data_IF_623523452530
#
_entry.id   IF_623523452530
#
_cell.length_a   1.000
_cell.length_b   1.000
_cell.length_c   1.000
_cell.angle_alpha   90.00
_cell.angle_beta   90.00
_cell.angle_gamma   90.00
#
_symmetry.space_group_name_H-M   'P 1'
#
loop_
_entity.id
_entity.type
_entity.pdbx_description
1 polymer ?
#
# COMPACT_ATOMS: atom_id res chain seq x y z
N UNK A 1 -10.90 31.85 3.09
CA UNK A 1 -10.40 32.88 2.37
C UNK A 1 -8.56 32.54 1.96
N UNK A 2 -8.59 31.61 0.36
CA UNK A 2 -7.28 30.78 0.16
C UNK A 2 -6.50 31.59 -0.66
N UNK A 3 -5.21 32.22 -0.44
CA UNK A 3 -4.73 32.99 -2.07
C UNK A 3 -4.53 31.92 -3.21
N UNK A 4 -4.79 32.74 -4.72
CA UNK A 4 -3.77 32.27 -5.64
C UNK A 4 -2.59 31.92 -5.20
N UNK A 5 -2.03 30.55 -5.80
CA UNK A 5 -0.61 30.67 -5.23
C UNK A 5 -0.33 30.06 -6.83
N UNK A 6 0.69 30.90 -7.42
CA UNK A 6 1.66 31.21 -8.02
C UNK A 6 1.87 29.48 -9.02
N UNK A 7 2.02 29.42 -10.24
CA UNK A 7 2.55 28.13 -10.84
C UNK A 7 4.32 28.89 -10.93
N UNK A 8 4.97 28.19 -9.78
CA UNK A 8 6.45 28.23 -9.73
C UNK A 8 7.40 26.76 -10.54
N UNK A 9 7.00 26.92 -11.95
CA UNK A 9 7.81 25.96 -12.77
C UNK A 9 9.44 26.03 -12.27
N UNK A 10 9.46 24.94 -11.09
CA UNK A 10 10.60 24.64 -10.26
C UNK A 10 11.34 23.67 -11.17
N UNK A 11 12.11 23.69 -12.65
CA UNK A 11 12.97 23.10 -13.09
C UNK A 11 13.76 21.92 -11.69
N UNK A 12 13.47 20.81 -11.06
CA UNK A 12 14.47 20.02 -10.03
C UNK A 12 15.31 18.95 -11.12
N UNK A 13 16.26 19.87 -11.61
CA UNK A 13 17.44 18.52 -12.03
C UNK A 13 17.55 17.71 -11.25
N UNK A 14 17.69 16.65 -11.15
CA UNK A 14 17.88 15.27 -10.51
C UNK A 14 19.40 14.85 -10.59
N UNK A 15 20.44 14.63 -10.28
CA UNK A 15 21.82 14.43 -10.56
C UNK A 15 21.85 13.33 -10.43
N UNK A 16 22.06 11.75 -11.22
CA UNK A 16 22.20 10.25 -11.47
C UNK A 16 23.01 10.44 -10.13
N UNK A 17 22.62 9.49 -8.92
CA UNK A 17 23.86 8.87 -8.60
C UNK A 17 23.80 7.15 -8.60
N UNK A 18 24.10 6.38 -9.79
CA UNK A 18 24.03 5.20 -9.67
C UNK A 18 24.49 4.36 -8.78
N UNK A 19 23.89 3.98 -8.02
CA UNK A 19 24.55 2.90 -7.22
C UNK A 19 24.43 1.11 -7.39
N UNK A 20 25.02 0.06 -8.38
CA UNK A 20 24.53 -0.46 -8.42
C UNK A 20 24.51 -2.09 -7.15
N UNK A 21 24.02 -2.98 -8.06
CA UNK A 21 24.27 -4.61 -7.09
C UNK A 21 23.30 -4.58 -6.37
N UNK A 22 22.11 -5.50 -6.38
CA UNK A 22 22.67 -6.91 -6.22
C UNK A 22 20.39 -7.72 -6.54
N UNK A 23 21.00 -8.22 -7.60
CA UNK A 23 20.17 -9.13 -7.96
C UNK A 23 20.25 -10.47 -7.83
N UNK A 24 19.61 -10.98 -6.48
CA UNK A 24 19.39 -12.32 -5.89
C UNK A 24 17.77 -12.81 -6.48
N UNK A 25 17.80 -13.29 -7.78
CA UNK A 25 16.71 -13.63 -8.61
C UNK A 25 16.29 -15.06 -7.89
N UNK A 26 15.13 -15.14 -6.81
CA UNK A 26 14.70 -15.71 -6.21
C UNK A 26 13.73 -16.67 -7.19
N UNK A 27 13.90 -18.15 -6.99
CA UNK A 27 12.70 -18.78 -7.87
C UNK A 27 11.25 -18.44 -7.21
N UNK A 28 10.37 -17.54 -7.93
CA UNK A 28 8.88 -17.44 -7.62
C UNK A 28 8.56 -17.21 -8.46
N UNK A 29 7.69 -18.66 -9.56
CA UNK A 29 7.90 -18.43 -11.51
C UNK A 29 6.50 -17.75 -11.93
N UNK A 30 5.45 -18.03 -11.32
CA UNK A 30 4.04 -17.73 -11.35
C UNK A 30 3.33 -16.67 -10.86
N UNK A 31 3.24 -17.08 -9.12
CA UNK A 31 2.76 -15.50 -8.75
C UNK A 31 3.08 -14.32 -8.97
N UNK A 32 4.09 -14.33 -8.79
CA UNK A 32 5.21 -12.70 -9.05
C UNK A 32 5.01 -12.20 -10.04
N UNK A 33 4.83 -13.26 -11.60
CA UNK A 33 4.58 -12.28 -12.39
C UNK A 33 3.14 -11.99 -12.61
N UNK A 34 2.52 -12.62 -12.63
CA UNK A 34 0.63 -12.60 -11.87
C UNK A 34 0.37 -11.12 -11.37
N UNK A 35 1.05 -10.77 -10.39
CA UNK A 35 1.03 -9.62 -9.27
C UNK A 35 1.68 -8.57 -10.21
N UNK A 36 3.13 -8.55 -10.84
CA UNK A 36 3.29 -7.42 -11.79
C UNK A 36 2.46 -7.06 -12.65
N UNK A 37 1.49 -7.70 -13.17
CA UNK A 37 1.06 -8.02 -14.13
C UNK A 37 -0.50 -7.16 -13.81
N UNK A 38 -0.95 -7.37 -12.81
CA UNK A 38 -2.18 -7.00 -11.84
C UNK A 38 -1.45 -5.37 -11.88
N UNK A 39 -0.31 -5.17 -11.25
CA UNK A 39 0.09 -3.79 -11.32
C UNK A 39 0.28 -2.85 -11.74
N UNK A 40 0.56 -3.57 -13.10
CA UNK A 40 1.19 -2.90 -14.40
C UNK A 40 -0.17 -2.09 -14.95
N UNK A 41 -1.27 -2.74 -14.97
CA UNK A 41 -2.51 -2.56 -15.61
C UNK A 41 -3.48 -1.82 -14.67
N UNK A 42 -3.26 -1.84 -13.18
CA UNK A 42 -3.93 -0.64 -12.29
C UNK A 42 -3.23 0.48 -12.60
N UNK A 43 -1.62 0.47 -12.49
CA UNK A 43 -0.93 1.97 -12.93
C UNK A 43 -1.76 2.51 -14.27
N UNK A 44 -1.64 1.53 -15.40
CA UNK A 44 -2.02 1.92 -16.45
C UNK A 44 -3.39 3.03 -16.34
N UNK A 45 -4.81 2.25 -15.86
CA UNK A 45 -5.75 2.49 -15.81
C UNK A 45 -5.96 3.67 -14.53
N UNK A 46 -4.93 3.94 -13.34
CA UNK A 46 -4.68 5.25 -12.78
C UNK A 46 -4.31 6.39 -14.02
N UNK A 47 -2.91 5.97 -14.54
CA UNK A 47 -2.44 7.03 -15.14
C UNK A 47 -3.60 7.77 -16.62
N UNK A 48 -4.46 6.92 -17.12
CA UNK A 48 -5.40 6.97 -18.09
C UNK A 48 -6.03 7.99 -17.31
N UNK A 49 -6.64 7.57 -16.02
CA UNK A 49 -8.21 8.47 -15.32
C UNK A 49 -7.53 9.64 -15.01
N UNK A 50 -6.03 9.76 -14.58
CA UNK A 50 -5.49 10.89 -14.01
C UNK A 50 -4.46 12.05 -15.37
N UNK A 51 -4.90 11.52 -16.55
CA UNK A 51 -3.95 12.68 -17.87
C UNK A 51 -2.64 12.16 -17.24
N UNK A 52 -2.01 11.40 -16.58
CA UNK A 52 -0.69 11.25 -15.95
C UNK A 52 0.33 11.71 -17.61
N UNK A 53 1.20 12.75 -17.53
CA UNK A 53 2.61 12.83 -18.23
C UNK A 53 3.61 11.33 -18.66
N UNK A 54 3.93 11.08 -18.80
CA UNK A 54 5.23 10.28 -19.54
C UNK A 54 6.45 9.98 -18.03
N UNK A 55 6.63 11.07 -18.02
CA UNK A 55 7.12 11.45 -16.41
C UNK A 55 6.66 10.97 -15.13
N UNK A 56 5.34 11.73 -15.12
CA UNK A 56 4.36 11.20 -14.15
C UNK A 56 4.17 9.89 -14.26
N UNK A 57 4.36 9.42 -15.01
CA UNK A 57 3.86 7.82 -15.36
C UNK A 57 5.71 7.07 -14.71
N UNK A 58 6.57 7.49 -15.16
CA UNK A 58 7.12 6.80 -14.87
C UNK A 58 7.80 6.64 -13.19
N UNK A 59 7.66 7.94 -12.62
CA UNK A 59 7.84 8.39 -10.92
C UNK A 59 6.89 7.96 -10.61
N UNK A 60 5.83 7.32 -10.75
CA UNK A 60 4.58 6.77 -10.46
C UNK A 60 4.89 5.00 -10.16
N UNK A 61 5.25 4.85 -11.71
CA UNK A 61 5.34 2.95 -11.54
C UNK A 61 7.05 2.73 -10.60
N UNK A 62 7.74 3.71 -10.11
CA UNK A 62 8.67 3.36 -9.47
C UNK A 62 8.09 3.32 -7.90
N UNK A 63 7.50 4.46 -7.63
CA UNK A 63 6.32 4.52 -6.21
C UNK A 63 5.60 3.62 -5.79
N UNK A 64 5.34 2.90 -7.16
CA UNK A 64 4.64 1.63 -7.05
C UNK A 64 4.90 0.38 -7.03
N UNK A 65 6.19 0.46 -7.38
CA UNK A 65 7.07 -1.09 -7.28
C UNK A 65 6.65 -1.83 -6.08
N UNK A 66 6.71 -2.62 -6.20
CA UNK A 66 7.09 -3.51 -4.81
C UNK A 66 7.99 -3.77 -4.54
N UNK A 67 8.00 -3.07 -2.96
CA UNK A 67 9.44 -3.87 -1.97
C UNK A 67 9.28 -5.47 -2.31
N UNK A 68 10.27 -5.82 -2.34
CA UNK A 68 10.66 -7.23 -1.90
C UNK A 68 9.94 -8.16 -1.13
N UNK A 69 9.82 -7.17 -0.05
CA UNK A 69 9.09 -7.48 1.49
C UNK A 69 7.66 -7.69 1.33
N UNK A 70 7.00 -7.66 0.41
CA UNK A 70 5.47 -7.91 0.42
C UNK A 70 4.93 -9.42 0.34
N UNK A 71 6.02 -9.96 0.57
CA UNK A 71 5.57 -11.47 0.86
C UNK A 71 6.39 -11.82 2.38
N UNK A 72 7.06 -11.15 3.36
CA UNK A 72 7.17 -11.13 4.66
C UNK A 72 6.32 -10.27 5.48
N UNK A 73 5.62 -9.16 4.70
CA UNK A 73 4.75 -8.70 6.01
C UNK A 73 3.29 -9.82 5.57
N UNK A 74 2.95 -10.46 4.79
CA UNK A 74 2.09 -11.34 4.84
C UNK A 74 2.26 -12.37 5.36
N UNK A 75 3.70 -13.08 5.75
CA UNK A 75 4.12 -14.06 6.69
C UNK A 75 3.84 -13.84 7.97
N UNK A 76 4.49 -12.09 8.21
CA UNK A 76 3.99 -11.69 9.38
C UNK A 76 2.79 -11.51 10.20
N UNK A 77 1.91 -11.16 9.48
CA UNK A 77 0.68 -10.99 9.74
C UNK A 77 -0.02 -12.75 9.84
N UNK A 78 0.05 -13.42 8.88
CA UNK A 78 -0.23 -14.98 9.03
C UNK A 78 0.31 -15.46 10.42
N UNK A 79 1.39 -15.18 10.71
CA UNK A 79 2.03 -15.25 11.84
C UNK A 79 1.85 -15.32 13.08
N UNK A 80 1.07 -13.70 13.40
CA UNK A 80 0.73 -13.17 14.52
C UNK A 80 -0.54 -13.59 14.64
N UNK A 81 -1.25 -13.77 13.68
CA UNK A 81 -2.79 -14.46 13.54
C UNK A 81 -3.00 -16.17 14.23
N UNK A 82 -1.80 -16.79 14.11
CA UNK A 82 -1.26 -17.88 14.13
C UNK A 82 -1.01 -18.04 15.86
N UNK A 83 -0.10 -17.45 16.22
CA UNK A 83 0.25 -17.21 17.76
C UNK A 83 -1.34 -16.76 18.39
N UNK A 84 -1.78 -16.09 18.12
CA UNK A 84 -2.99 -14.96 18.75
C UNK A 84 -3.67 -16.12 18.97
N UNK A 85 -4.17 -17.40 17.76
CA UNK A 85 -4.85 -18.47 17.86
C UNK A 85 -4.35 -19.73 18.67
N UNK A 86 -3.65 -19.87 18.94
CA UNK A 86 -2.68 -20.85 19.56
C UNK A 86 -2.32 -20.03 21.28
N UNK A 87 -2.85 -19.39 21.18
CA UNK A 87 -2.98 -18.62 22.90
C UNK A 87 -3.80 -20.08 24.16
N UNK A 88 -3.00 -20.36 24.80
CA UNK A 88 -3.77 -20.79 25.91
C UNK A 88 -4.08 -20.25 26.78
N UNK A 89 -5.77 -20.32 26.76
CA UNK A 89 -6.25 -19.45 27.82
C UNK A 89 -6.50 -20.10 29.72
N UNK A 90 -5.97 -21.04 29.59
CA UNK A 90 -5.64 -21.88 30.79
C UNK A 90 -4.34 -21.14 31.48
N UNK A 91 -3.16 -21.08 31.02
CA UNK A 91 -1.69 -20.94 31.29
C UNK A 91 -1.60 -19.64 31.88
N UNK A 92 -0.72 -19.94 32.90
CA UNK A 92 -0.19 -18.96 34.06
C UNK A 92 0.23 -17.75 33.67
N UNK A 93 1.09 -17.38 32.04
CA UNK A 93 1.45 -16.93 31.33
C UNK A 93 0.69 -16.19 30.39
N UNK A 94 -0.45 -16.32 30.39
CA UNK A 94 -1.59 -16.23 29.34
C UNK A 94 -1.52 -14.40 28.96
N UNK A 95 -1.40 -13.72 30.01
CA UNK A 95 -1.78 -12.24 30.21
C UNK A 95 -0.65 -11.64 29.81
N UNK A 96 0.62 -11.85 29.96
CA UNK A 96 1.78 -11.72 29.19
C UNK A 96 2.50 -12.10 28.12
N UNK A 97 1.83 -13.09 27.10
CA UNK A 97 1.79 -13.50 25.94
C UNK A 97 0.97 -12.94 25.15
N UNK A 98 -0.26 -12.32 25.55
CA UNK A 98 -1.06 -11.43 25.02
C UNK A 98 -0.73 -10.21 24.71
N UNK A 99 -0.48 -9.35 26.00
CA UNK A 99 0.48 -8.41 25.82
C UNK A 99 1.50 -8.24 25.05
N UNK A 100 2.50 -9.08 24.65
CA UNK A 100 4.04 -9.48 23.71
C UNK A 100 3.25 -9.41 22.77
N UNK A 101 2.08 -9.77 22.23
CA UNK A 101 1.52 -10.04 20.76
C UNK A 101 0.42 -8.58 20.31
N UNK A 102 0.13 -8.05 21.44
CA UNK A 102 -0.69 -6.50 21.31
C UNK A 102 0.93 -5.55 20.65
N UNK A 103 1.40 -6.09 21.60
CA UNK A 103 2.73 -5.06 21.12
C UNK A 103 3.53 -5.09 19.80
N UNK A 104 3.79 -6.25 19.21
CA UNK A 104 4.03 -6.74 17.93
C UNK A 104 2.92 -5.95 17.29
N UNK A 105 1.63 -5.96 17.41
CA UNK A 105 0.57 -6.26 16.52
C UNK A 105 0.32 -4.30 15.88
N UNK A 106 1.10 -3.40 17.69
CA UNK A 106 0.86 -2.01 17.71
C UNK A 106 2.25 -1.41 16.50
N UNK A 107 3.01 -2.02 16.89
CA UNK A 107 4.50 -1.69 15.60
C UNK A 107 4.36 -1.56 14.65
N UNK A 108 3.82 -3.05 14.24
CA UNK A 108 3.73 -3.67 12.85
C UNK A 108 2.49 -2.63 12.09
N UNK A 109 1.58 -2.60 12.73
CA UNK A 109 0.51 -1.24 12.07
C UNK A 109 0.92 0.40 12.06
N UNK A 110 2.03 0.55 13.00
CA UNK A 110 2.74 1.82 13.43
C UNK A 110 3.56 1.89 12.01
N UNK A 111 4.61 1.14 11.52
CA UNK A 111 4.91 0.64 10.59
C UNK A 111 4.67 0.80 8.80
N UNK A 112 3.12 0.47 8.86
CA UNK A 112 2.35 0.32 7.62
C UNK A 112 1.56 1.66 7.85
N UNK A 113 1.10 2.33 8.94
CA UNK A 113 0.43 3.91 8.57
C UNK A 113 1.90 5.04 8.21
N UNK A 114 3.27 4.22 8.79
CA UNK A 114 3.92 5.34 8.09
C UNK A 114 4.54 5.50 6.61
N UNK A 115 4.55 4.21 6.34
CA UNK A 115 5.09 3.39 4.94
C UNK A 115 3.87 4.38 4.02
N UNK A 116 2.44 4.34 4.89
CA UNK A 116 1.13 4.87 3.52
C UNK A 116 1.23 6.14 3.63
N UNK A 117 1.84 7.09 4.50
CA UNK A 117 1.91 8.44 4.72
C UNK A 117 3.18 8.46 3.26
N UNK A 118 4.12 7.90 3.82
CA UNK A 118 5.34 8.51 2.80
C UNK A 118 4.91 8.20 1.40
N UNK A 119 4.31 7.00 1.31
CA UNK A 119 4.04 7.11 0.00
C UNK A 119 3.25 8.04 -0.66
N UNK A 120 1.81 8.53 0.18
CA UNK A 120 0.94 9.78 0.14
C UNK A 120 1.76 10.96 -0.43
N UNK A 121 2.09 10.75 0.47
CA UNK A 121 3.32 12.42 0.47
C UNK A 121 4.29 12.28 -0.58
N UNK A 122 4.85 11.08 -1.36
CA UNK A 122 5.68 10.73 -2.54
C UNK A 122 5.06 11.41 -3.59
N UNK A 123 3.68 10.59 -3.52
CA UNK A 123 3.15 10.76 -4.94
C UNK A 123 1.82 12.18 -4.89
N UNK A 124 2.21 13.13 -3.78
CA UNK A 124 1.36 14.65 -3.59
C UNK A 124 2.58 15.27 -4.44
N UNK A 125 4.04 14.73 -4.54
CA UNK A 125 4.87 15.20 -5.35
C UNK A 125 5.11 15.24 -6.56
N UNK A 126 4.23 14.50 -7.04
CA UNK A 126 3.93 13.65 -8.58
C UNK A 126 2.78 14.45 -9.61
N UNK A 127 1.97 14.28 -8.76
CA UNK A 127 0.49 14.83 -9.11
C UNK A 127 0.50 16.32 -8.66
N UNK A 128 -0.50 16.89 -9.99
CA UNK A 128 -0.81 18.24 -10.10
C UNK A 128 -1.73 18.39 -8.99
N UNK A 129 -2.49 19.48 -8.46
CA UNK A 129 -3.75 19.64 -7.75
C UNK A 129 -5.07 18.96 -8.39
N UNK A 130 -5.32 19.20 -9.19
CA UNK A 130 -6.17 18.74 -9.97
C UNK A 130 -6.44 17.33 -10.06
N UNK A 131 -5.04 16.62 -10.44
CA UNK A 131 -5.53 15.22 -10.32
C UNK A 131 -5.10 14.64 -8.96
N UNK A 132 -4.51 15.14 -7.93
CA UNK A 132 -5.18 14.65 -6.58
C UNK A 132 -6.25 14.78 -6.39
N UNK A 133 -7.12 16.07 -6.59
CA UNK A 133 -8.32 15.92 -6.54
C UNK A 133 -9.21 15.11 -7.29
N UNK A 134 -8.51 14.62 -8.38
CA UNK A 134 -9.36 13.22 -9.44
C UNK A 134 -9.47 12.27 -8.65
N UNK A 135 -7.75 11.52 -8.17
CA UNK A 135 -7.29 10.94 -7.72
C UNK A 135 -8.29 10.60 -5.92
N UNK A 136 -8.77 11.70 -5.34
CA UNK A 136 -9.50 11.28 -4.09
C UNK A 136 -10.95 10.70 -4.52
N UNK A 137 -11.32 11.79 -5.34
CA UNK A 137 -12.73 11.15 -6.12
C UNK A 137 -13.05 9.59 -6.47
N UNK A 138 -11.82 9.29 -7.36
CA UNK A 138 -11.85 8.06 -7.88
C UNK A 138 -11.66 7.36 -6.32
N UNK A 139 -10.99 7.40 -5.39
CA UNK A 139 -10.80 6.71 -3.89
C UNK A 139 -12.30 6.62 -3.44
N UNK A 140 -13.22 7.97 -3.09
CA UNK A 140 -14.32 7.64 -2.48
C UNK A 140 -15.45 7.27 -3.12
N UNK A 141 -15.92 7.49 -4.77
CA UNK A 141 -16.46 6.36 -5.33
C UNK A 141 -16.19 4.88 -5.26
N UNK A 142 -14.78 4.42 -4.86
CA UNK A 142 -14.77 3.21 -4.92
C UNK A 142 -14.54 2.91 -3.55
N UNK A 143 -14.64 3.25 -2.45
CA UNK A 143 -15.23 3.34 -0.90
C UNK A 143 -16.61 2.88 -1.12
N UNK A 144 -17.45 3.60 -1.69
CA UNK A 144 -18.87 3.46 -2.01
C UNK A 144 -19.46 2.26 -2.26
N UNK A 145 -18.90 2.02 -3.62
CA UNK A 145 -18.97 1.13 -4.15
C UNK A 145 -19.00 -0.31 -3.53
N UNK A 146 -17.38 0.03 -2.58
CA UNK A 146 -17.26 -1.66 -1.62
C UNK A 146 -18.58 -1.65 -0.01
N UNK A 147 -18.83 -0.41 0.10
CA UNK A 147 -19.48 -0.70 1.15
C UNK A 147 -21.15 -0.93 0.56
N UNK A 148 -22.07 -0.71 -1.00
CA UNK A 148 -22.88 -1.12 -0.95
C UNK A 148 -22.59 -3.38 -1.17
N UNK A 149 -21.50 -3.71 -1.92
CA UNK A 149 -21.08 -4.81 -1.97
C UNK A 149 -20.94 -5.55 -0.93
N UNK A 150 -20.55 -5.29 0.36
CA UNK A 150 -20.17 -5.90 1.70
C UNK A 150 -21.35 -6.23 2.14
N UNK A 151 -23.26 -5.28 1.79
CA UNK A 151 -24.34 -5.78 2.28
C UNK A 151 -25.02 -6.92 2.07
N UNK A 152 -24.62 -7.18 1.07
CA UNK A 152 -25.19 -8.18 0.38
C UNK A 152 -24.18 -10.13 0.53
N UNK A 153 -23.10 -9.83 0.61
CA UNK A 153 -22.09 -10.96 1.33
C UNK A 153 -22.51 -11.40 2.74
N UNK A 154 -23.16 -10.77 3.71
CA UNK A 154 -23.21 -11.32 5.08
C UNK A 154 -23.97 -11.97 5.35
N UNK A 155 -24.87 -13.06 4.16
CA UNK A 155 -25.56 -14.40 4.70
C UNK A 155 -25.27 -15.74 4.41
N UNK A 156 -23.72 -15.95 4.65
CA UNK A 156 -22.96 -17.02 4.56
C UNK A 156 -21.70 -17.16 5.68
N UNK A 157 -22.51 -16.70 7.10
CA UNK A 157 -21.59 -17.49 7.61
C UNK A 157 -22.37 -16.95 8.61
N UNK A 158 -23.61 -17.77 9.38
CA UNK A 158 -24.29 -18.17 10.71
C UNK A 158 -23.73 -19.26 11.48
N UNK A 159 -22.71 -19.86 11.70
CA UNK A 159 -21.86 -21.16 12.03
C UNK A 159 -20.64 -21.28 12.55
N UNK A 160 -21.02 -20.51 14.09
CA UNK A 160 -20.23 -20.71 15.59
C UNK A 160 -20.57 -20.85 16.23
#
# INVERSE_FOLDING_TARGET
MRKPMMIVLTTLALAGTASGLAMAHGKGGDNDERQQRHQEKRLEHMSEKLGLSEEQRAQMKELMAAPADRKADRDEKRDLQRQIRELDTAAADYNQRLDGLIEQAQQQLGEQIRERQAKHQAMQNILTDEQETKLAEMIQKRMDKMEHHGRHGGERDKGW
#
